data_IF_193606641522
#
_entry.id   IF_193606641522
#
_cell.length_a   1.000
_cell.length_b   1.000
_cell.length_c   1.000
_cell.angle_alpha   90.00
_cell.angle_beta   90.00
_cell.angle_gamma   90.00
#
_symmetry.space_group_name_H-M   'P 1'
#
loop_
_entity.id
_entity.type
_entity.pdbx_description
1 polymer ?
#
# COMPACT_ATOMS: atom_id res chain seq x y z
N UNK A 1 -0.32 -15.74 -7.35
CA UNK A 1 -1.09 -14.78 -6.83
C UNK A 1 -2.34 -15.82 -6.04
N UNK A 2 -3.38 -16.68 -7.14
CA UNK A 2 -4.57 -16.62 -6.57
C UNK A 2 -4.47 -17.93 -5.71
N UNK A 3 -3.70 -18.80 -5.22
CA UNK A 3 -3.01 -19.58 -4.08
C UNK A 3 -2.96 -18.77 -3.34
N UNK A 4 -2.03 -17.59 -3.15
CA UNK A 4 -1.92 -16.65 -1.67
C UNK A 4 -3.27 -16.54 -1.36
N UNK A 5 -4.12 -15.66 -2.15
CA UNK A 5 -5.34 -15.21 -1.95
C UNK A 5 -5.79 -16.35 -1.50
N UNK A 6 -6.17 -17.22 -2.07
CA UNK A 6 -7.26 -18.53 -1.53
C UNK A 6 -6.68 -18.80 -0.09
N UNK A 7 -5.50 -18.87 0.03
CA UNK A 7 -5.09 -18.81 1.87
C UNK A 7 -5.08 -17.92 2.58
N UNK A 8 -5.03 -16.66 2.25
CA UNK A 8 -5.37 -15.60 2.81
C UNK A 8 -6.82 -15.35 3.79
N UNK A 9 -7.82 -15.78 2.58
CA UNK A 9 -9.37 -16.19 2.62
C UNK A 9 -9.72 -16.52 3.43
N UNK A 10 -9.17 -18.05 3.48
CA UNK A 10 -9.07 -18.97 4.64
C UNK A 10 -8.64 -19.41 6.11
N UNK A 11 -7.91 -18.56 5.79
CA UNK A 11 -7.03 -17.85 7.40
C UNK A 11 -6.71 -16.82 7.82
N UNK A 12 -7.71 -15.85 7.25
CA UNK A 12 -7.15 -14.80 7.42
C UNK A 12 -7.11 -14.27 9.20
N UNK A 13 -8.04 -14.91 9.74
CA UNK A 13 -7.85 -14.62 11.57
C UNK A 13 -6.81 -15.37 12.26
N UNK A 14 -6.03 -16.34 11.71
CA UNK A 14 -4.97 -16.28 12.43
C UNK A 14 -3.20 -15.82 11.67
N UNK A 15 -3.36 -15.50 10.47
CA UNK A 15 -2.57 -14.58 10.00
C UNK A 15 -2.56 -13.13 10.56
N UNK A 16 -0.93 -13.27 11.33
CA UNK A 16 -0.36 -11.71 11.67
C UNK A 16 -0.07 -11.45 10.52
N UNK A 17 0.17 -10.02 9.93
CA UNK A 17 0.27 -9.35 8.39
C UNK A 17 0.22 -10.22 7.34
N UNK A 18 -1.31 -10.15 7.58
CA UNK A 18 -2.33 -10.69 6.28
C UNK A 18 -1.39 -10.32 5.17
N UNK A 19 -0.95 -9.17 4.68
CA UNK A 19 -0.09 -8.72 3.19
C UNK A 19 0.61 -8.81 2.83
N UNK A 20 1.49 -9.80 3.94
CA UNK A 20 2.99 -9.91 3.45
C UNK A 20 3.42 -11.11 2.62
N UNK A 21 2.44 -11.98 2.68
CA UNK A 21 2.59 -13.11 1.17
C UNK A 21 2.27 -12.04 -0.18
N UNK A 22 1.59 -11.27 0.04
CA UNK A 22 0.90 -10.35 -1.42
C UNK A 22 2.27 -9.26 -2.15
N UNK A 23 2.47 -8.89 -0.41
CA UNK A 23 3.76 -7.59 -1.19
C UNK A 23 5.10 -8.47 -1.18
N UNK A 24 5.12 -9.94 -0.58
CA UNK A 24 6.39 -10.12 -1.00
C UNK A 24 6.47 -10.60 -2.59
N UNK A 25 4.81 -11.49 -2.94
CA UNK A 25 4.83 -11.65 -4.31
C UNK A 25 5.09 -10.81 -5.24
N UNK A 26 4.40 -9.45 -5.29
CA UNK A 26 4.60 -8.48 -5.78
C UNK A 26 6.13 -7.53 -6.14
N UNK A 27 7.12 -7.73 -4.86
CA UNK A 27 8.18 -7.51 -4.82
C UNK A 27 8.91 -8.31 -5.58
N UNK A 28 8.40 -9.39 -5.87
CA UNK A 28 9.18 -10.49 -6.29
C UNK A 28 9.58 -10.46 -7.92
N UNK A 29 8.26 -8.94 -8.44
CA UNK A 29 8.54 -8.26 -9.81
C UNK A 29 8.88 -7.05 -9.91
N UNK A 30 8.06 -6.13 -9.05
CA UNK A 30 9.14 -4.91 -9.20
C UNK A 30 8.24 -4.14 -7.91
N UNK A 31 8.97 -3.18 -6.92
CA UNK A 31 8.59 -2.48 -5.71
C UNK A 31 7.42 -2.08 -6.20
N UNK A 32 7.36 -1.34 -7.22
CA UNK A 32 6.51 -0.44 -7.87
C UNK A 32 5.06 -0.84 -8.12
N UNK A 33 4.83 -2.23 -8.07
CA UNK A 33 3.54 -2.88 -7.72
C UNK A 33 3.18 -3.29 -6.52
N UNK A 34 3.93 -2.90 -5.30
CA UNK A 34 3.69 -3.08 -3.93
C UNK A 34 3.16 -1.84 -3.63
N UNK A 35 4.17 -0.40 -3.76
CA UNK A 35 3.23 0.69 -3.75
C UNK A 35 1.67 0.95 -4.51
N UNK A 36 1.61 0.50 -6.17
CA UNK A 36 0.80 0.83 -6.60
C UNK A 36 -0.82 -0.05 -5.78
N UNK A 37 -0.47 -1.12 -5.35
CA UNK A 37 -1.49 -1.78 -4.58
C UNK A 37 -1.86 -1.44 -3.66
N UNK A 38 -1.30 -1.21 -2.87
CA UNK A 38 -1.56 -0.18 -1.66
C UNK A 38 -1.73 1.17 -1.02
N UNK A 39 -0.87 2.09 -2.90
CA UNK A 39 -1.96 3.34 -2.56
C UNK A 39 -3.31 2.92 -3.22
N UNK A 40 -3.75 1.94 -4.52
CA UNK A 40 -5.53 1.61 -4.52
C UNK A 40 -6.27 1.06 -3.83
N UNK A 41 -5.94 0.42 -2.39
CA UNK A 41 -6.78 -0.23 -1.09
C UNK A 41 -6.81 0.85 0.03
N UNK A 42 -5.73 2.39 -0.14
CA UNK A 42 -6.13 3.16 0.62
C UNK A 42 -7.23 4.10 0.12
N UNK A 43 -7.07 4.17 -1.36
CA UNK A 43 -7.92 5.16 -2.09
C UNK A 43 -9.20 4.82 -1.72
N UNK A 44 -9.72 2.98 -1.90
CA UNK A 44 -10.70 2.59 -1.88
C UNK A 44 -11.35 2.86 -0.46
N UNK A 45 -10.63 2.24 0.45
CA UNK A 45 -10.71 3.12 1.98
C UNK A 45 -11.40 4.77 2.38
N UNK A 46 -10.17 5.40 1.86
CA UNK A 46 -10.87 6.53 2.08
C UNK A 46 -12.02 7.53 1.84
N UNK A 47 -12.22 7.08 0.07
CA UNK A 47 -13.23 6.92 -0.95
C UNK A 47 -14.81 6.60 -0.06
N UNK A 48 -14.80 5.46 0.73
CA UNK A 48 -15.78 4.92 1.05
C UNK A 48 -16.07 5.57 2.74
N UNK A 49 -15.16 5.66 3.33
CA UNK A 49 -14.70 5.40 5.05
C UNK A 49 -14.31 6.67 5.70
N UNK A 50 -13.50 7.58 5.16
CA UNK A 50 -13.06 8.41 5.38
C UNK A 50 -13.46 10.18 4.45
N UNK A 51 -14.52 10.71 4.35
CA UNK A 51 -14.64 11.23 3.23
C UNK A 51 -14.54 12.47 3.30
N UNK A 52 -14.29 12.66 4.80
CA UNK A 52 -13.95 14.30 5.19
C UNK A 52 -12.39 14.45 5.13
N UNK A 53 -11.73 13.96 5.02
CA UNK A 53 -9.85 13.94 4.78
C UNK A 53 -10.06 13.44 3.24
N UNK A 54 -10.63 13.11 2.36
CA UNK A 54 -10.40 12.36 1.27
C UNK A 54 -9.63 13.42 0.28
N UNK A 55 -9.63 14.95 -0.21
CA UNK A 55 -9.06 15.59 -1.09
C UNK A 55 -7.71 15.55 -0.50
N UNK A 56 -7.27 15.72 0.87
CA UNK A 56 -5.55 15.56 1.57
C UNK A 56 -4.95 14.53 1.15
N UNK A 57 -5.83 13.06 1.37
CA UNK A 57 -5.56 12.21 1.50
C UNK A 57 -5.33 11.54 0.25
N UNK A 58 -6.26 11.87 -1.02
CA UNK A 58 -6.01 11.72 -2.35
C UNK A 58 -5.19 12.49 -2.97
N UNK A 59 -4.29 13.72 -2.44
CA UNK A 59 -3.16 14.51 -2.71
C UNK A 59 -1.74 14.38 -2.52
N UNK A 60 -1.92 13.65 -1.08
CA UNK A 60 -0.26 12.56 -0.63
C UNK A 60 -0.67 11.25 -1.51
N UNK A 61 -1.50 10.58 -1.95
CA UNK A 61 -1.75 9.53 -2.50
C UNK A 61 -0.90 9.70 -4.35
N UNK A 62 -1.90 10.25 -4.96
CA UNK A 62 -1.35 11.12 -6.30
C UNK A 62 0.45 11.17 -6.43
N UNK A 63 0.85 12.22 -4.84
CA UNK A 63 1.96 12.31 -4.83
C UNK A 63 3.26 11.21 -5.08
N UNK A 64 2.49 10.55 -4.27
CA UNK A 64 3.26 8.92 -3.70
C UNK A 64 3.21 7.99 -5.54
N UNK A 65 2.63 8.01 -5.71
CA UNK A 65 2.47 7.36 -7.38
C UNK A 65 3.37 8.37 -8.58
N UNK A 66 3.44 9.39 -8.39
CA UNK A 66 4.26 10.76 -9.11
C UNK A 66 5.44 10.34 -8.76
N UNK A 67 5.96 10.06 -7.27
CA UNK A 67 7.29 9.85 -6.98
C UNK A 67 7.62 8.50 -7.28
N UNK A 68 7.07 7.61 -7.30
CA UNK A 68 7.23 6.14 -8.28
C UNK A 68 7.67 6.46 -9.32
N UNK A 69 6.60 6.93 -10.24
CA UNK A 69 7.21 7.15 -11.48
C UNK A 69 8.40 8.07 -12.13
N UNK A 70 8.40 9.26 -11.14
CA UNK A 70 9.63 9.91 -11.85
C UNK A 70 10.55 9.84 -10.77
N UNK A 71 10.72 9.31 -9.56
CA UNK A 71 12.01 9.26 -8.68
C UNK A 71 12.47 10.75 -8.60
N UNK A 72 11.83 11.77 -8.11
CA UNK A 72 12.97 13.24 -7.95
C UNK A 72 13.26 13.40 -6.58
N UNK A 73 12.46 12.48 -5.65
CA UNK A 73 12.48 13.12 -4.42
C UNK A 73 14.04 11.89 -3.73
N UNK A 74 14.46 12.78 -2.77
CA UNK A 74 15.34 11.92 -1.81
C UNK A 74 14.47 11.33 -0.86
N UNK A 75 15.27 10.37 -0.07
CA UNK A 75 14.67 9.41 1.07
C UNK A 75 14.53 10.47 2.10
N UNK A 76 15.47 11.54 2.32
CA UNK A 76 15.10 12.36 3.37
C UNK A 76 13.54 13.28 3.07
N UNK A 77 13.79 13.59 2.04
CA UNK A 77 12.44 14.55 1.27
C UNK A 77 11.28 13.53 1.66
N UNK A 78 11.70 12.37 1.28
CA UNK A 78 9.85 11.24 1.62
C UNK A 78 9.82 10.99 3.20
N UNK A 79 11.17 11.27 3.79
CA UNK A 79 11.19 11.24 5.55
C UNK A 79 10.34 12.51 5.92
N UNK A 80 10.51 13.32 5.37
CA UNK A 80 9.64 14.97 5.75
C UNK A 80 8.40 14.85 5.44
N UNK A 81 8.15 14.36 4.27
CA UNK A 81 6.76 14.17 4.17
C UNK A 81 6.25 13.07 5.35
N UNK A 82 6.77 12.10 5.47
CA UNK A 82 5.78 10.94 6.21
C UNK A 82 5.76 11.55 7.55
N UNK A 83 6.77 12.81 8.00
CA UNK A 83 6.74 13.64 9.51
C UNK A 83 5.49 14.79 9.43
N UNK A 84 5.26 15.11 8.11
CA UNK A 84 4.07 16.18 8.42
C UNK A 84 3.00 15.35 8.23
N UNK A 85 2.74 14.44 7.67
CA UNK A 85 1.09 13.54 7.69
C UNK A 85 1.14 12.98 8.87
N UNK A 86 2.50 12.37 9.63
CA UNK A 86 2.05 11.42 10.82
C UNK A 86 1.80 12.70 12.20
N UNK A 87 2.83 13.38 12.30
CA UNK A 87 2.36 14.76 13.33
C UNK A 87 1.12 15.08 12.99
N UNK A 88 0.40 15.35 11.71
CA UNK A 88 -0.70 16.36 11.84
C UNK A 88 -1.83 16.05 12.30
N UNK A 89 -2.65 17.12 13.05
CA UNK A 89 -3.81 17.37 13.97
C UNK A 89 -5.17 16.41 13.08
N UNK A 90 -5.16 16.17 12.24
CA UNK A 90 -6.00 15.61 11.50
C UNK A 90 -6.10 13.92 11.11
N UNK A 91 -4.99 12.94 11.79
CA UNK A 91 -4.34 12.08 10.97
C UNK A 91 -5.54 11.13 12.03
N UNK A 92 -6.07 10.19 11.31
CA UNK A 92 -7.14 9.29 11.14
C UNK A 92 -6.35 7.76 10.68
N UNK A 93 -7.00 6.62 10.09
CA UNK A 93 -6.60 5.71 9.46
C UNK A 93 -5.66 5.47 8.23
N UNK A 94 -6.58 6.49 6.99
CA UNK A 94 -5.85 6.60 5.85
C UNK A 94 -4.63 7.59 6.24
N UNK A 95 -4.83 8.82 6.76
CA UNK A 95 -3.46 9.15 7.01
C UNK A 95 -2.16 8.32 7.46
N UNK A 96 -2.83 7.78 8.38
CA UNK A 96 -1.78 6.56 9.19
C UNK A 96 -1.12 5.54 8.10
N UNK A 97 -2.10 4.97 7.22
CA UNK A 97 -1.27 4.70 5.66
C UNK A 97 -0.76 5.26 4.93
N UNK A 98 -1.20 6.29 4.59
CA UNK A 98 -0.64 7.61 3.80
C UNK A 98 1.21 7.43 4.26
N UNK A 99 1.24 7.98 5.72
CA UNK A 99 2.04 7.95 6.64
C UNK A 99 3.42 6.66 6.01
N UNK A 100 2.77 5.31 6.26
CA UNK A 100 3.67 4.32 6.21
C UNK A 100 4.13 4.02 4.45
N UNK A 101 3.15 4.74 3.52
CA UNK A 101 3.72 4.92 2.63
C UNK A 101 5.04 5.41 2.16
N UNK A 102 4.70 7.07 2.50
CA UNK A 102 5.75 7.44 2.82
C UNK A 102 7.06 7.51 3.24
N UNK A 103 6.63 6.61 4.32
CA UNK A 103 8.07 5.70 4.89
C UNK A 103 8.30 4.79 4.01
N UNK A 104 7.60 3.77 3.34
CA UNK A 104 7.89 2.66 2.30
C UNK A 104 8.92 3.57 1.64
N UNK A 105 8.50 4.34 0.76
CA UNK A 105 9.24 5.48 -0.25
C UNK A 105 10.80 5.26 0.20
N UNK A 106 10.70 6.14 1.04
CA UNK A 106 12.12 6.83 1.86
C UNK A 106 13.45 5.18 2.06
N UNK A 107 12.46 4.24 2.65
CA UNK A 107 13.63 3.01 2.78
C UNK A 107 13.98 2.85 1.79
N UNK A 108 12.82 2.65 0.63
CA UNK A 108 13.08 1.89 -1.05
C UNK A 108 14.76 2.82 -1.65
N UNK A 109 14.47 4.33 -1.32
CA UNK A 109 15.60 5.17 -1.89
C UNK A 109 16.36 4.48 -0.85
N UNK A 110 16.93 4.28 0.13
CA UNK A 110 17.84 4.14 0.95
C UNK A 110 18.40 2.40 0.95
N UNK A 111 17.84 1.56 -0.43
CA UNK A 111 18.15 0.55 -0.54
C UNK A 111 17.23 -0.80 0.33
N UNK A 112 16.73 -0.11 1.10
CA UNK A 112 15.95 -0.99 1.72
C UNK A 112 14.69 -1.58 1.89
N UNK A 113 14.77 -2.25 0.39
CA UNK A 113 13.70 -2.66 -0.33
C UNK A 113 13.05 -3.69 0.80
N UNK A 114 13.40 -4.76 1.49
CA UNK A 114 12.32 -5.74 2.43
C UNK A 114 11.62 -4.75 3.61
N UNK A 115 12.48 -3.81 4.23
CA UNK A 115 11.47 -2.70 4.77
C UNK A 115 10.36 -2.02 4.04
N UNK A 116 10.78 -1.55 3.22
CA UNK A 116 10.05 -1.04 2.16
C UNK A 116 8.86 -1.79 1.51
N UNK A 117 8.65 -2.96 1.23
CA UNK A 117 7.25 -3.56 0.66
C UNK A 117 6.50 -3.71 2.28
N UNK A 118 6.82 -3.79 3.63
CA UNK A 118 6.95 -4.39 4.56
C UNK A 118 6.06 -3.21 5.26
N UNK A 119 6.29 -2.04 5.02
CA UNK A 119 5.78 -0.82 5.28
C UNK A 119 4.99 -0.51 4.68
N UNK A 120 5.12 -0.58 3.11
CA UNK A 120 3.44 -0.53 1.73
C UNK A 120 2.70 -1.58 2.94
N UNK A 121 2.99 -3.15 3.11
CA UNK A 121 1.89 -3.53 3.43
C UNK A 121 0.96 -3.46 4.71
N UNK A 122 2.10 -2.63 5.72
CA UNK A 122 0.99 -1.91 7.01
C UNK A 122 0.36 -1.11 6.51
N UNK A 123 0.29 -0.24 5.28
CA UNK A 123 -0.68 0.42 5.06
C UNK A 123 -1.48 0.32 4.80
N UNK A 124 -1.63 -1.11 4.13
CA UNK A 124 -2.91 -1.40 3.43
C UNK A 124 -3.85 -2.01 4.78
N UNK A 125 -2.87 -2.63 6.09
CA UNK A 125 -3.51 -3.42 7.32
C UNK A 125 -3.51 -2.44 7.78
N UNK A 126 -3.39 -1.26 7.86
CA UNK A 126 -4.20 0.01 8.89
C UNK A 126 -5.39 0.48 8.24
N UNK A 127 -5.89 0.36 7.13
CA UNK A 127 -7.02 0.05 6.25
C UNK A 127 -7.91 -0.70 5.88
N UNK A 128 -7.43 -1.60 6.62
CA UNK A 128 -7.97 -2.90 6.98
C UNK A 128 -8.38 -3.32 8.20
N UNK A 129 -8.59 -2.66 9.42
CA UNK A 129 -8.39 -3.16 10.42
C UNK A 129 -9.58 -4.07 11.00
N UNK A 130 -10.60 -4.42 10.72
CA UNK A 130 -11.40 -5.42 10.91
C UNK A 130 -11.19 -6.86 9.73
N UNK A 131 -10.81 -7.95 9.76
CA UNK A 131 -10.37 -9.06 9.46
C UNK A 131 -11.58 -9.12 8.64
N UNK A 132 -12.84 -9.15 9.23
CA UNK A 132 -14.53 -9.57 8.88
C UNK A 132 -14.94 -9.04 7.71
N UNK A 133 -14.24 -7.64 7.49
CA UNK A 133 -14.69 -6.88 6.42
C UNK A 133 -14.06 -7.55 4.87
N UNK A 134 -14.92 -8.71 4.93
CA UNK A 134 -14.44 -9.90 3.47
C UNK A 134 -14.71 -9.39 2.43
N UNK A 135 -15.61 -8.30 2.20
CA UNK A 135 -16.44 -7.42 1.32
C UNK A 135 -15.01 -6.57 0.69
N UNK A 136 -14.81 -5.96 2.00
CA UNK A 136 -13.14 -4.61 1.26
C UNK A 136 -11.49 -5.67 1.16
N UNK A 137 -11.90 -6.53 1.88
CA UNK A 137 -10.55 -7.76 1.77
C UNK A 137 -10.54 -8.39 0.38
N UNK A 138 -11.76 -8.69 -0.04
CA UNK A 138 -11.95 -9.18 -1.63
C UNK A 138 -11.62 -8.22 -2.67
N UNK A 139 -11.71 -7.06 -2.12
CA UNK A 139 -11.49 -6.12 -2.94
C UNK A 139 -9.83 -5.77 -3.01
N UNK A 140 -9.19 -5.46 -1.81
CA UNK A 140 -7.90 -5.54 -2.17
C UNK A 140 -6.95 -6.71 -2.74
N UNK A 141 -7.68 -7.57 -2.64
CA UNK A 141 -6.84 -9.01 -2.85
C UNK A 141 -7.01 -9.39 -4.40
N UNK A 142 -8.34 -8.72 -4.96
CA UNK A 142 -8.44 -8.49 -6.19
C UNK A 142 -7.28 -7.28 -7.15
N UNK A 143 -7.48 -6.40 -6.49
CA UNK A 143 -6.17 -5.55 -6.86
C UNK A 143 -5.23 -6.06 -6.63
N UNK A 144 -4.81 -6.67 -5.61
CA UNK A 144 -3.25 -7.15 -6.08
C UNK A 144 -2.77 -8.19 -7.39
N UNK A 145 -4.27 -9.45 -7.60
CA UNK A 145 -3.98 -10.54 -8.87
C UNK A 145 -4.24 -9.43 -10.04
N UNK A 146 -5.14 -8.17 -9.95
CA UNK A 146 -5.28 -7.39 -11.16
C UNK A 146 -3.83 -6.91 -11.91
N UNK A 147 -3.24 -6.54 -10.62
CA UNK A 147 -1.86 -5.44 -10.96
C UNK A 147 -0.91 -6.76 -11.57
N UNK A 148 -1.22 -7.88 -10.74
CA UNK A 148 0.13 -8.69 -11.49
C UNK A 148 -0.19 -9.13 -12.51
N UNK A 149 -1.17 -9.60 -12.95
CA UNK A 149 -1.71 -10.03 -14.33
C UNK A 149 -1.60 -8.95 -15.23
N UNK A 150 -1.32 -7.44 -14.97
CA UNK A 150 -1.57 -6.75 -15.95
C UNK A 150 0.48 -6.47 -16.20
N UNK A 151 0.79 -6.45 -15.14
CA UNK A 151 2.37 -6.67 -15.08
C UNK A 151 3.21 -7.65 -16.16
N UNK A 152 2.67 -8.95 -15.74
CA UNK A 152 2.69 -10.13 -16.31
C UNK A 152 2.51 -10.41 -18.12
N UNK A 153 1.54 -9.72 -18.44
CA UNK A 153 0.92 -9.11 -19.52
C UNK A 153 1.71 -8.48 -20.45
N UNK A 154 2.22 -7.51 -19.71
CA UNK A 154 3.45 -6.36 -20.29
C UNK A 154 4.63 -6.76 -20.85
N UNK A 155 5.18 -7.91 -20.04
CA UNK A 155 6.08 -8.44 -19.88
C UNK A 155 6.65 -9.53 -20.43
N UNK A 156 5.69 -10.43 -21.69
CA UNK A 156 5.37 -11.56 -21.77
C UNK A 156 5.63 -11.40 -23.56
N UNK A 157 6.37 -10.12 -24.11
CA UNK A 157 6.68 -9.80 -25.45
C UNK A 157 8.20 -9.60 -25.37
#
# INVERSE_FOLDING_TARGET
MEKIINDIKQNIEDIIFWSYPITSKLQECDYSLVMRWAVECVEIFTSEYELRNFYKVDEYLTQVLEELNQNNLTSDKCREIYQEVWYSPWREDAQTAVTHLWWSMANFKDGEEIEAAKAAGVAVEVVLPDAKNHLLLDRYLKIAQRILTEYQSQNIN
#
